data_IF_710837614153
#
_entry.id   IF_710837614153
#
_cell.length_a   1.000
_cell.length_b   1.000
_cell.length_c   1.000
_cell.angle_alpha   90.00
_cell.angle_beta   90.00
_cell.angle_gamma   90.00
#
_symmetry.space_group_name_H-M   'P 1'
#
loop_
_entity.id
_entity.type
_entity.pdbx_description
1 polymer ?
#
# COMPACT_ATOMS: atom_id res chain seq x y z
N UNK A 1 -23.96 -15.14 -25.53
CA UNK A 1 -22.54 -15.34 -24.50
C UNK A 1 -21.11 -14.52 -24.79
N UNK A 2 -20.62 -14.44 -23.26
CA UNK A 2 -19.10 -14.18 -23.14
C UNK A 2 -18.97 -14.05 -21.85
N UNK A 3 -18.49 -15.03 -20.99
CA UNK A 3 -18.06 -14.82 -19.71
C UNK A 3 -16.92 -13.66 -19.73
N UNK A 4 -17.53 -12.23 -19.26
CA UNK A 4 -16.49 -11.24 -18.91
C UNK A 4 -15.03 -12.46 -17.99
N UNK A 5 -13.93 -11.99 -19.39
CA UNK A 5 -12.46 -12.93 -18.56
C UNK A 5 -12.67 -12.67 -16.75
N UNK A 6 -12.50 -14.00 -16.25
CA UNK A 6 -12.14 -13.67 -15.01
C UNK A 6 -10.76 -12.69 -14.68
N UNK A 7 -11.41 -11.15 -14.00
CA UNK A 7 -10.27 -10.57 -13.90
C UNK A 7 -9.26 -11.22 -12.73
N UNK A 8 -8.22 -12.11 -13.24
CA UNK A 8 -7.32 -12.28 -11.88
C UNK A 8 -6.81 -11.28 -11.05
N UNK A 9 -7.84 -11.00 -10.11
CA UNK A 9 -7.35 -10.31 -9.11
C UNK A 9 -6.53 -10.78 -7.99
N UNK A 10 -5.28 -10.68 -8.84
CA UNK A 10 -3.76 -10.55 -7.62
C UNK A 10 -4.30 -9.64 -6.62
N UNK A 11 -4.26 -11.11 -5.70
CA UNK A 11 -4.88 -10.19 -4.16
C UNK A 11 -3.64 -11.14 -3.16
N UNK A 12 -2.82 -10.13 -2.31
CA UNK A 12 -1.88 -10.81 -1.33
C UNK A 12 -2.09 -10.44 0.01
N UNK A 13 -1.85 -10.72 1.17
CA UNK A 13 -1.76 -10.29 1.88
C UNK A 13 -0.31 -9.51 2.73
N UNK A 14 -0.32 -8.68 3.00
CA UNK A 14 0.99 -7.86 3.42
C UNK A 14 0.64 -7.17 4.45
N UNK A 15 1.58 -6.90 5.70
CA UNK A 15 1.47 -6.18 6.85
C UNK A 15 -0.06 -6.36 7.48
N UNK A 16 -0.81 -7.59 7.38
CA UNK A 16 -1.80 -7.91 7.96
C UNK A 16 -2.81 -7.21 6.90
N UNK A 17 -3.07 -6.45 6.02
CA UNK A 17 -3.71 -6.20 4.99
C UNK A 17 -4.00 -6.38 3.17
N UNK A 18 -5.44 -6.84 3.04
CA UNK A 18 -5.51 -7.46 1.77
C UNK A 18 -4.86 -6.29 1.00
N UNK A 19 -4.10 -6.26 0.19
CA UNK A 19 -3.51 -6.07 -1.10
C UNK A 19 -4.29 -5.74 -2.42
N UNK A 20 -5.13 -5.23 -3.15
CA UNK A 20 -5.99 -5.90 -4.17
C UNK A 20 -4.16 -4.87 -5.52
N UNK A 21 -4.11 -5.99 -6.86
CA UNK A 21 -3.35 -5.13 -7.77
C UNK A 21 -4.56 -3.86 -8.56
N UNK A 22 -3.73 -2.96 -8.50
CA UNK A 22 -3.97 -1.75 -9.43
C UNK A 22 -3.47 -1.42 -10.83
N UNK A 23 -2.58 -2.33 -10.84
CA UNK A 23 -1.88 -2.18 -12.62
C UNK A 23 -0.41 -3.21 -12.68
N UNK A 24 0.56 -2.82 -12.99
CA UNK A 24 1.43 -4.44 -13.21
C UNK A 24 2.45 -4.05 -12.32
N UNK A 25 2.79 -2.86 -11.62
CA UNK A 25 3.33 -2.76 -10.82
C UNK A 25 2.74 -1.89 -9.63
N UNK A 26 1.61 -2.09 -9.40
CA UNK A 26 1.14 -1.14 -8.64
C UNK A 26 0.12 -1.79 -7.49
N UNK A 27 -0.14 -1.81 -6.16
CA UNK A 27 -1.14 -2.09 -5.73
C UNK A 27 -1.75 -1.35 -4.09
N UNK A 28 -3.05 -1.86 -4.07
CA UNK A 28 -4.16 -0.75 -2.94
C UNK A 28 -4.48 -1.56 -1.78
N UNK A 29 -3.87 -1.16 -1.09
CA UNK A 29 -5.04 -1.47 0.72
C UNK A 29 -5.61 -1.04 1.00
N UNK A 30 -6.52 -0.57 2.32
CA UNK A 30 -7.51 0.31 2.79
C UNK A 30 -7.32 -0.49 3.70
N UNK A 31 -7.45 0.19 5.30
CA UNK A 31 -8.33 -0.28 6.71
C UNK A 31 -9.11 0.91 7.10
N UNK A 32 -9.18 0.63 8.67
CA UNK A 32 -9.86 1.76 8.99
C UNK A 32 -8.86 3.10 9.65
N UNK A 33 -7.63 3.38 9.11
CA UNK A 33 -6.84 4.29 9.40
C UNK A 33 -6.53 5.03 8.19
N UNK A 34 -6.05 4.39 7.07
CA UNK A 34 -6.10 4.90 5.88
C UNK A 34 -6.22 3.98 4.73
N UNK A 35 -6.14 4.76 3.39
CA UNK A 35 -5.87 3.99 1.81
C UNK A 35 -4.70 4.35 2.42
N UNK A 36 -3.60 2.97 1.59
CA UNK A 36 -2.64 2.64 0.85
C UNK A 36 -2.65 2.42 -0.52
N UNK A 37 -1.43 3.15 -0.88
CA UNK A 37 -0.65 2.72 -2.69
C UNK A 37 0.22 2.60 -2.59
N UNK A 38 0.99 1.28 -2.93
CA UNK A 38 2.55 1.29 -3.69
C UNK A 38 2.69 0.77 -4.85
N UNK A 39 3.84 1.50 -5.30
CA UNK A 39 3.71 1.18 -6.94
C UNK A 39 5.50 0.94 -6.74
N UNK A 40 5.81 0.44 -7.88
CA UNK A 40 7.27 -0.08 -8.33
C UNK A 40 7.37 1.16 -9.26
N UNK A 41 8.93 1.65 -9.34
CA UNK A 41 9.42 2.89 -10.01
C UNK A 41 10.90 2.27 -11.24
N UNK A 42 11.13 2.96 -11.50
CA UNK A 42 12.32 2.71 -13.13
C UNK A 42 13.42 2.09 -12.07
N UNK A 43 13.86 2.44 -10.59
CA UNK A 43 15.22 2.04 -10.13
C UNK A 43 14.85 0.51 -9.62
N UNK A 44 13.93 0.30 -9.36
CA UNK A 44 13.22 -1.66 -8.71
C UNK A 44 13.46 -1.65 -7.65
N UNK A 45 12.66 0.11 -6.98
CA UNK A 45 12.56 -0.27 -5.74
C UNK A 45 11.05 0.37 -5.67
N UNK A 46 10.12 -0.03 -4.47
CA UNK A 46 9.12 0.53 -3.98
C UNK A 46 8.97 1.35 -3.38
N UNK A 47 8.14 2.37 -3.39
CA UNK A 47 7.35 3.27 -3.23
C UNK A 47 5.96 3.61 -3.10
N UNK A 48 5.20 4.63 -2.42
CA UNK A 48 4.20 4.59 -1.91
C UNK A 48 3.89 5.57 -0.68
N UNK A 49 2.48 5.78 -1.00
CA UNK A 49 1.89 7.03 0.02
C UNK A 49 0.50 6.43 0.42
N UNK A 50 0.46 6.61 2.02
CA UNK A 50 -0.75 7.02 2.64
C UNK A 50 -1.71 8.59 2.61
N UNK A 51 -3.32 7.92 2.53
CA UNK A 51 -3.92 8.71 2.27
C UNK A 51 -4.91 8.39 3.89
N UNK A 52 -4.93 9.64 4.55
CA UNK A 52 -6.07 9.79 5.84
C UNK A 52 -6.65 10.86 6.28
N UNK A 53 -7.85 10.84 6.45
CA UNK A 53 -8.59 12.04 6.61
C UNK A 53 -8.57 12.77 5.32
N UNK A 54 -8.15 12.29 4.21
CA UNK A 54 -7.95 13.62 2.96
C UNK A 54 -6.33 14.26 2.79
N UNK A 55 -5.71 13.93 4.14
CA UNK A 55 -4.47 14.27 4.30
C UNK A 55 -3.65 13.16 3.01
N UNK A 56 -2.65 13.14 2.54
CA UNK A 56 -1.89 12.51 1.63
C UNK A 56 -0.35 12.78 2.16
N UNK A 57 -0.14 11.46 2.92
CA UNK A 57 1.16 11.18 3.39
C UNK A 57 2.18 10.24 2.15
N UNK A 58 3.62 11.01 1.66
CA UNK A 58 4.44 10.42 0.71
C UNK A 58 5.49 9.44 1.65
N UNK A 59 5.10 8.29 1.38
CA UNK A 59 6.76 7.37 2.36
C UNK A 59 8.21 8.00 1.79
N UNK A 60 9.01 8.22 2.55
CA UNK A 60 10.12 8.91 2.59
C UNK A 60 11.67 7.80 2.98
N UNK A 61 10.76 6.86 2.22
CA UNK A 61 11.82 5.79 2.38
C UNK A 61 11.74 4.92 1.24
N UNK A 62 12.23 3.99 0.53
CA UNK A 62 12.20 2.90 -0.72
C UNK A 62 13.25 1.69 -0.07
N UNK A 63 12.23 0.53 -1.18
CA UNK A 63 13.46 -0.71 -0.93
C UNK A 63 13.04 -1.32 -2.09
N UNK A 64 13.85 -2.49 -2.31
CA UNK A 64 13.48 -3.74 -3.58
C UNK A 64 12.58 -4.48 -3.39
N UNK A 65 11.92 -4.75 -1.93
CA UNK A 65 11.29 -6.27 -1.20
C UNK A 65 9.89 -5.38 -1.22
N UNK A 66 8.56 -5.97 -1.84
CA UNK A 66 7.40 -5.00 -1.54
C UNK A 66 6.80 -5.75 -0.02
N UNK A 67 6.94 -7.19 0.55
CA UNK A 67 6.45 -7.12 1.91
C UNK A 67 7.17 -6.49 3.12
N UNK A 68 8.49 -6.17 2.79
CA UNK A 68 8.77 -4.69 3.88
C UNK A 68 8.65 -3.45 3.68
N UNK A 69 8.55 -3.45 1.97
CA UNK A 69 7.82 -2.01 2.11
C UNK A 69 6.43 -1.76 2.66
N UNK A 70 5.72 -2.75 2.23
CA UNK A 70 4.36 -2.70 3.10
C UNK A 70 4.28 -2.70 4.40
N UNK A 71 4.80 -3.36 4.97
CA UNK A 71 5.09 -3.49 6.62
C UNK A 71 5.67 -1.94 7.29
N UNK A 72 6.62 -1.46 6.50
CA UNK A 72 6.83 -0.13 6.77
C UNK A 72 5.90 0.99 6.77
N UNK A 73 5.01 1.61 5.42
CA UNK A 73 4.28 1.79 5.10
C UNK A 73 2.73 1.35 5.97
N UNK A 74 2.51 0.54 6.05
CA UNK A 74 1.59 0.00 7.42
C UNK A 74 1.64 0.62 8.83
N UNK A 75 2.84 0.68 9.14
CA UNK A 75 3.83 0.44 10.51
C UNK A 75 3.94 2.32 11.05
N UNK A 76 4.22 3.15 9.60
CA UNK A 76 3.96 4.57 10.04
C UNK A 76 2.35 4.83 10.00
N UNK A 77 1.80 4.53 9.14
CA UNK A 77 0.42 5.29 8.78
C UNK A 77 -0.34 5.08 10.35
N UNK A 78 0.10 3.85 10.97
CA UNK A 78 -0.54 3.52 11.90
C UNK A 78 0.09 5.03 13.10
N UNK A 79 1.11 4.20 13.28
CA UNK A 79 2.11 5.27 14.13
C UNK A 79 1.43 6.70 14.13
N UNK A 80 1.11 7.04 13.27
CA UNK A 80 1.31 8.97 13.06
C UNK A 80 -0.35 8.90 13.58
N UNK A 81 -0.90 7.99 14.62
CA UNK A 81 -1.93 8.21 15.59
C UNK A 81 -1.36 9.40 16.40
N UNK A 82 -2.33 10.67 16.54
CA UNK A 82 -1.82 11.94 17.43
C UNK A 82 -2.35 11.67 18.95
N UNK A 83 -2.32 10.27 19.11
CA UNK A 83 -2.36 10.25 20.88
C UNK A 83 -1.32 9.75 21.34
N UNK A 84 0.25 9.66 20.57
CA UNK A 84 1.09 9.44 21.63
C UNK A 84 1.85 10.79 21.54
N UNK A 85 2.07 11.59 22.64
CA UNK A 85 2.98 12.62 22.95
C UNK A 85 3.86 11.92 22.93
N UNK A 86 4.95 12.45 22.78
CA UNK A 86 6.47 11.86 23.37
C UNK A 86 6.75 13.35 24.65
#
# INVERSE_FOLDING_TARGET
>A
MALKAAENFDIMLLAGLTWHRSGKDNWTASDRFAVYTIFREVDDRWYGHWERDGEKTTANWSCPTLETFAEYMVDNARRQNPDNPT
#
